data_IF_436228549778
#
_entry.id   IF_436228549778
#
_cell.length_a   1.000
_cell.length_b   1.000
_cell.length_c   1.000
_cell.angle_alpha   90.00
_cell.angle_beta   90.00
_cell.angle_gamma   90.00
#
_symmetry.space_group_name_H-M   'P 1'
#
loop_
_entity.id
_entity.type
_entity.pdbx_description
1 polymer ?
#
# COMPACT_ATOMS: atom_id res chain seq x y z
N UNK A 1 23.71 16.00 3.11
CA UNK A 1 22.47 14.77 2.84
C UNK A 1 21.16 15.57 2.84
N UNK A 2 20.52 16.09 1.57
CA UNK A 2 19.00 16.28 1.57
C UNK A 2 18.29 15.20 2.37
N UNK A 3 17.05 15.13 3.31
CA UNK A 3 16.33 13.68 3.66
C UNK A 3 14.79 14.65 3.56
N UNK A 4 14.79 14.14 1.92
CA UNK A 4 13.26 14.18 1.54
C UNK A 4 12.44 13.95 2.81
N UNK A 5 11.67 14.79 2.92
CA UNK A 5 10.59 15.36 3.42
C UNK A 5 9.75 14.35 2.95
N UNK A 6 9.66 13.38 4.45
CA UNK A 6 8.41 11.74 4.30
C UNK A 6 7.59 12.79 4.16
N UNK A 7 6.68 12.14 3.26
CA UNK A 7 4.98 12.36 2.94
C UNK A 7 4.21 11.58 4.38
N UNK A 8 2.89 12.05 4.49
CA UNK A 8 1.89 11.43 5.53
C UNK A 8 1.11 10.93 4.69
N UNK A 9 0.67 9.40 4.63
CA UNK A 9 -0.63 8.87 3.62
C UNK A 9 -1.76 9.06 4.55
N UNK A 10 -2.41 9.78 3.91
CA UNK A 10 -3.98 9.24 4.55
C UNK A 10 -4.68 8.15 4.45
N UNK A 11 -5.05 7.51 5.20
CA UNK A 11 -6.21 6.17 5.07
C UNK A 11 -6.95 6.36 5.44
N UNK A 12 -8.22 5.94 4.81
CA UNK A 12 -9.54 5.72 6.21
C UNK A 12 -9.21 4.53 6.93
N UNK A 13 -9.84 4.59 8.58
CA UNK A 13 -10.01 4.15 9.36
C UNK A 13 -9.84 1.95 9.27
N UNK A 14 -11.10 2.50 8.23
CA UNK A 14 -11.17 0.65 7.97
C UNK A 14 -10.32 -0.17 7.39
N UNK A 15 -9.50 1.02 6.19
CA UNK A 15 -8.71 0.67 5.56
C UNK A 15 -7.12 0.70 6.02
N UNK A 16 -7.36 1.59 7.30
CA UNK A 16 -5.79 0.91 8.14
C UNK A 16 -5.89 -0.15 8.84
N UNK A 17 -7.30 -0.23 9.41
CA UNK A 17 -7.28 -1.85 10.28
C UNK A 17 -7.04 -3.47 9.40
N UNK A 18 -7.80 -3.17 8.22
CA UNK A 18 -7.33 -4.02 7.16
C UNK A 18 -6.20 -4.40 7.03
N UNK A 19 -5.12 -3.37 6.57
CA UNK A 19 -3.23 -3.12 6.40
C UNK A 19 -2.80 -4.01 7.46
N UNK A 20 -3.16 -3.01 8.68
CA UNK A 20 -3.21 -3.79 10.10
C UNK A 20 -2.91 -5.39 10.45
N UNK A 21 -4.23 -5.51 10.06
CA UNK A 21 -4.37 -7.10 9.92
C UNK A 21 -3.45 -7.70 9.42
N UNK A 22 -2.97 -7.34 7.80
CA UNK A 22 -2.00 -7.74 7.26
C UNK A 22 -0.71 -8.30 7.80
N UNK A 23 -0.61 -6.79 8.52
CA UNK A 23 0.59 -6.72 9.26
C UNK A 23 0.82 -7.85 10.18
N UNK A 24 0.22 -8.19 10.98
CA UNK A 24 -0.10 -8.83 12.42
C UNK A 24 -0.32 -10.24 11.65
N UNK A 25 -0.83 -10.65 10.41
CA UNK A 25 -0.59 -12.38 10.06
C UNK A 25 0.76 -12.28 9.64
N UNK A 26 1.63 -11.28 8.90
CA UNK A 26 2.75 -11.82 8.05
C UNK A 26 3.92 -11.89 9.47
N UNK A 27 3.73 -10.94 10.31
CA UNK A 27 4.20 -10.71 11.61
C UNK A 27 3.81 -12.24 12.35
N UNK A 28 2.81 -13.19 12.32
CA UNK A 28 2.44 -14.20 12.80
C UNK A 28 3.11 -15.43 11.96
N UNK A 29 3.51 -15.38 10.91
CA UNK A 29 4.09 -16.44 9.81
C UNK A 29 5.57 -16.61 9.44
N UNK A 30 5.82 -15.41 10.05
CA UNK A 30 7.24 -14.96 9.59
C UNK A 30 8.46 -14.67 10.98
N UNK A 31 7.57 -14.72 12.26
CA UNK A 31 8.50 -14.67 13.17
C UNK A 31 9.31 -12.95 13.14
N UNK A 32 8.73 -11.99 12.53
CA UNK A 32 9.62 -10.75 12.56
C UNK A 32 8.45 -9.53 12.14
N UNK A 33 8.55 -8.46 13.19
CA UNK A 33 7.36 -7.69 13.17
C UNK A 33 7.86 -6.78 12.16
N UNK A 34 6.08 -6.88 11.62
CA UNK A 34 5.96 -5.86 10.42
C UNK A 34 4.99 -4.68 10.99
N UNK A 35 4.86 -3.76 10.04
CA UNK A 35 3.81 -2.47 10.33
C UNK A 35 3.22 -2.73 9.13
N UNK A 36 2.11 -1.90 8.95
CA UNK A 36 1.08 -1.31 8.33
C UNK A 36 1.91 -0.72 7.39
N UNK A 37 3.22 0.00 8.00
CA UNK A 37 3.57 1.25 6.91
C UNK A 37 4.47 0.39 5.82
N UNK A 38 5.02 -1.11 6.31
CA UNK A 38 5.98 -1.33 5.69
C UNK A 38 5.08 -2.29 4.14
N UNK A 39 3.78 -2.38 4.71
CA UNK A 39 3.40 -3.33 3.78
C UNK A 39 3.04 -2.50 2.17
N UNK A 40 2.39 -0.73 3.07
CA UNK A 40 2.24 -0.60 1.76
C UNK A 40 3.28 0.49 1.25
N UNK A 41 4.39 0.53 1.53
CA UNK A 41 6.02 0.79 0.78
C UNK A 41 5.94 -0.23 0.22
N UNK A 42 6.07 -1.67 0.66
CA UNK A 42 6.23 -2.49 -0.12
C UNK A 42 5.31 -2.78 -1.98
N UNK A 43 3.55 -2.60 -1.42
CA UNK A 43 2.88 -1.74 -2.34
C UNK A 43 2.96 -1.26 -3.40
N UNK A 44 3.58 -0.27 -2.88
CA UNK A 44 3.83 1.03 -3.95
C UNK A 44 5.45 0.69 -4.82
N UNK A 45 6.50 0.42 -3.94
CA UNK A 45 7.56 0.16 -4.32
C UNK A 45 7.53 -1.28 -5.52
N UNK A 46 6.55 -2.26 -5.05
CA UNK A 46 6.60 -3.79 -5.99
C UNK A 46 5.25 -3.46 -7.19
N UNK A 47 4.15 -2.63 -6.67
CA UNK A 47 2.89 -2.49 -7.60
C UNK A 47 2.07 -1.50 -8.20
N UNK A 48 3.37 -0.49 -8.30
CA UNK A 48 3.27 0.51 -8.79
C UNK A 48 2.42 0.81 -10.10
N UNK A 49 2.79 -0.23 -10.76
CA UNK A 49 3.22 0.08 -12.36
C UNK A 49 2.06 -0.95 -12.54
N UNK A 50 1.73 -1.67 -12.17
CA UNK A 50 0.36 -2.40 -12.16
C UNK A 50 -0.89 -1.86 -11.68
N UNK A 51 -0.95 -1.18 -10.88
CA UNK A 51 -2.16 -0.21 -10.74
C UNK A 51 -2.29 1.23 -11.53
N UNK A 52 -1.64 1.75 -11.98
CA UNK A 52 -1.15 2.55 -12.68
C UNK A 52 -2.32 2.41 -14.27
N UNK A 53 -1.82 0.90 -15.07
CA UNK A 53 -2.61 0.43 -15.72
C UNK A 53 -4.02 -0.13 -15.73
N UNK A 54 -3.83 -0.90 -14.64
CA UNK A 54 -5.53 -0.81 -13.87
C UNK A 54 -6.37 0.51 -13.97
N UNK A 55 -5.36 1.39 -13.07
CA UNK A 55 -6.62 2.56 -13.65
C UNK A 55 -6.87 3.44 -14.51
N UNK A 56 -5.45 3.11 -15.48
CA UNK A 56 -6.09 3.83 -17.39
C UNK A 56 -7.09 3.04 -17.79
N UNK A 57 -6.72 1.40 -17.65
CA UNK A 57 -7.74 0.35 -18.35
C UNK A 57 -9.42 0.65 -17.67
N UNK A 58 -9.42 0.82 -16.66
CA UNK A 58 -10.71 1.57 -16.20
C UNK A 58 -11.08 2.33 -16.16
N UNK A 59 -10.95 3.44 -16.68
CA UNK A 59 -11.03 4.68 -16.80
C UNK A 59 -11.60 4.87 -18.49
N UNK A 60 -10.96 4.07 -19.22
CA UNK A 60 -11.01 4.01 -20.25
C UNK A 60 -12.46 3.22 -21.21
N UNK A 61 -12.62 2.04 -20.13
CA UNK A 61 -14.17 1.45 -19.93
C UNK A 61 -15.06 2.18 -19.59
N UNK A 62 -15.08 3.49 -18.78
CA UNK A 62 -16.41 3.94 -18.16
C UNK A 62 -16.60 5.14 -19.20
N UNK A 63 -15.71 5.02 -20.41
CA UNK A 63 -15.77 6.17 -21.27
C UNK A 63 -16.44 6.07 -22.67
N UNK A 64 -16.89 4.45 -23.07
CA UNK A 64 -17.25 3.59 -24.00
C UNK A 64 -18.96 3.36 -23.61
#
# INVERSE_FOLDING_TARGET
MNVAKRKNLGVPAETHMKIERVAVEITAKTGRVTKWTDVVNFMIENYLNEAKQDLIHKTTETTK
#
